data_IF_100734891959
#
_entry.id   IF_100734891959
#
_cell.length_a   1.000
_cell.length_b   1.000
_cell.length_c   1.000
_cell.angle_alpha   90.00
_cell.angle_beta   90.00
_cell.angle_gamma   90.00
#
_symmetry.space_group_name_H-M   'P 1'
#
loop_
_entity.id
_entity.type
_entity.pdbx_description
1 polymer ?
#
# COMPACT_ATOMS: atom_id res chain seq x y z
N UNK A 1 -18.89 2.72 -21.46
CA UNK A 1 -18.67 2.50 -20.02
C UNK A 1 -17.29 2.06 -19.45
N UNK A 2 -17.09 3.62 -18.92
CA UNK A 2 -15.45 3.67 -19.05
C UNK A 2 -15.28 3.89 -17.57
N UNK A 3 -15.27 2.33 -16.68
CA UNK A 3 -15.00 2.41 -15.24
C UNK A 3 -13.30 2.29 -15.38
N UNK A 4 -12.72 3.59 -16.28
CA UNK A 4 -11.70 3.98 -15.82
C UNK A 4 -11.16 4.64 -14.55
N UNK A 5 -11.89 3.76 -13.22
CA UNK A 5 -10.87 3.84 -11.92
C UNK A 5 -9.63 3.28 -12.25
N UNK A 6 -8.57 4.19 -12.26
CA UNK A 6 -7.32 4.06 -11.71
C UNK A 6 -6.87 3.44 -10.62
N UNK A 7 -7.36 2.12 -10.13
CA UNK A 7 -7.28 1.54 -8.93
C UNK A 7 -5.46 1.29 -9.07
N UNK A 8 -4.39 1.44 -9.73
CA UNK A 8 -3.46 1.33 -9.91
C UNK A 8 -2.71 1.49 -9.13
N UNK A 9 -2.97 2.62 -8.21
CA UNK A 9 -2.33 3.37 -6.76
C UNK A 9 -2.39 2.41 -5.24
N UNK A 10 -3.11 1.77 -5.10
CA UNK A 10 -3.94 1.27 -4.18
C UNK A 10 -3.23 -0.47 -4.13
N UNK A 11 -2.90 -0.95 -2.85
CA UNK A 11 -2.92 -2.42 -2.58
C UNK A 11 -3.59 -2.48 -1.68
N UNK A 12 -3.97 -3.77 -0.93
CA UNK A 12 -4.64 -4.70 -0.36
C UNK A 12 -3.60 -5.73 0.83
N UNK A 13 -3.18 -5.66 1.57
CA UNK A 13 -2.07 -6.42 2.36
C UNK A 13 -3.22 -7.32 2.79
N UNK A 14 -2.42 -8.33 3.03
CA UNK A 14 -3.06 -9.47 3.65
C UNK A 14 -2.32 -9.92 5.05
N UNK A 15 -3.43 -9.28 6.21
CA UNK A 15 -2.77 -9.11 7.96
C UNK A 15 -1.54 -8.44 7.77
N UNK A 16 -0.31 -8.28 7.93
CA UNK A 16 0.89 -7.96 8.01
C UNK A 16 1.64 -7.81 7.62
N UNK A 17 1.06 -8.18 5.93
CA UNK A 17 1.88 -8.21 4.72
C UNK A 17 1.58 -7.71 3.32
N UNK A 18 2.06 -7.02 2.58
CA UNK A 18 1.88 -6.56 1.31
C UNK A 18 2.34 -6.57 0.10
N UNK A 19 2.41 -7.05 -0.92
CA UNK A 19 3.09 -6.93 -2.06
C UNK A 19 3.07 -5.51 -2.54
N UNK A 20 4.46 -5.33 -3.31
CA UNK A 20 4.72 -4.19 -3.72
C UNK A 20 4.40 -3.96 -5.26
N UNK A 21 3.51 -2.95 -5.53
CA UNK A 21 3.04 -2.83 -7.12
C UNK A 21 4.16 -2.77 -8.05
N UNK A 22 5.25 -2.05 -7.46
CA UNK A 22 6.40 -1.94 -8.41
C UNK A 22 7.53 -2.92 -8.44
N UNK A 23 8.29 -3.41 -7.81
CA UNK A 23 8.78 -4.44 -7.52
C UNK A 23 8.49 -6.31 -7.39
N UNK A 24 7.02 -6.19 -7.09
CA UNK A 24 6.62 -7.45 -6.69
C UNK A 24 6.77 -8.48 -5.63
N UNK A 25 7.56 -7.29 -4.48
CA UNK A 25 8.05 -8.35 -3.40
C UNK A 25 7.69 -8.20 -2.63
N UNK A 26 7.54 -8.78 -1.75
CA UNK A 26 6.14 -8.85 -0.14
C UNK A 26 7.22 -7.75 0.28
N UNK A 27 6.46 -7.35 1.60
CA UNK A 27 7.05 -6.83 2.48
C UNK A 27 6.25 -6.96 3.70
N UNK A 28 6.57 -6.06 5.01
CA UNK A 28 5.83 -6.26 6.44
C UNK A 28 5.48 -4.88 6.75
N UNK A 29 4.06 -4.79 7.09
CA UNK A 29 3.60 -3.88 7.96
C UNK A 29 4.03 -4.07 9.43
N UNK A 30 5.16 -3.91 9.98
CA UNK A 30 5.15 -3.90 11.36
C UNK A 30 4.87 -2.99 12.05
N UNK A 31 3.47 -3.00 13.43
CA UNK A 31 3.20 -1.46 13.98
C UNK A 31 2.67 -0.74 13.67
N UNK A 32 1.81 -1.00 12.32
CA UNK A 32 1.24 0.32 11.09
C UNK A 32 0.20 0.98 11.61
N UNK A 33 -0.25 2.22 11.95
CA UNK A 33 -1.76 3.07 12.15
C UNK A 33 -2.16 3.45 10.54
N UNK A 34 -3.28 3.83 10.69
CA UNK A 34 -4.02 4.86 9.41
C UNK A 34 -3.26 5.99 9.19
N UNK A 35 -2.81 6.20 8.70
CA UNK A 35 -1.94 7.52 8.16
C UNK A 35 -0.14 7.54 8.22
N UNK A 36 -0.31 6.01 8.67
CA UNK A 36 1.63 6.20 8.58
C UNK A 36 1.42 5.95 7.24
N UNK A 37 3.14 6.21 7.16
CA UNK A 37 4.07 5.67 5.75
C UNK A 37 4.93 5.01 5.90
N UNK A 38 5.06 3.76 5.35
CA UNK A 38 5.75 2.02 4.64
C UNK A 38 6.60 2.29 3.86
N UNK A 39 7.83 2.27 3.49
CA UNK A 39 8.32 2.00 2.55
C UNK A 39 8.92 0.81 2.30
N UNK A 40 8.93 0.12 0.81
CA UNK A 40 9.72 -1.11 0.26
C UNK A 40 10.95 -0.84 0.55
N UNK A 41 10.94 -1.69 1.25
CA UNK A 41 12.51 -1.90 1.66
C UNK A 41 13.50 -2.13 0.18
N UNK A 42 13.08 -2.63 -0.93
CA UNK A 42 13.42 -3.24 -1.95
C UNK A 42 13.39 -2.28 -2.86
N UNK A 43 12.37 -1.30 -3.03
CA UNK A 43 12.35 -0.51 -4.17
C UNK A 43 12.81 1.15 -3.86
N UNK A 44 12.28 1.28 -2.87
CA UNK A 44 11.94 2.52 -1.81
C UNK A 44 10.99 3.35 -2.45
N UNK A 45 10.10 2.62 -3.11
CA UNK A 45 8.25 2.72 -3.51
C UNK A 45 7.78 2.83 -1.92
N UNK A 46 7.29 4.42 -1.32
CA UNK A 46 6.39 5.15 -0.18
C UNK A 46 4.71 4.86 -0.17
N UNK A 47 4.52 4.24 0.33
CA UNK A 47 3.25 3.93 0.54
C UNK A 47 2.11 4.62 1.87
N UNK A 48 1.33 5.05 1.65
CA UNK A 48 0.53 5.40 3.04
C UNK A 48 -0.56 4.20 3.42
N UNK A 49 -0.86 4.28 4.55
CA UNK A 49 -1.60 3.16 4.78
C UNK A 49 -3.05 4.59 5.78
N UNK A 50 -4.30 3.94 4.21
CA UNK A 50 -5.29 4.32 4.17
C UNK A 50 -6.05 4.22 4.96
N UNK A 51 -6.71 3.13 5.08
CA UNK A 51 -7.42 1.99 5.76
C UNK A 51 -7.36 0.97 5.99
N UNK A 52 -8.33 0.63 7.82
CA UNK A 52 -8.35 -0.79 8.24
C UNK A 52 -9.32 -1.71 8.02
N UNK A 53 -9.70 -2.75 7.31
CA UNK A 53 -10.48 -3.18 7.19
C UNK A 53 -11.00 -3.97 8.43
N UNK A 54 -12.50 -4.13 8.62
CA UNK A 54 -12.58 -5.21 9.79
C UNK A 54 -12.04 -6.73 9.73
N UNK A 55 -11.69 -7.19 8.77
CA UNK A 55 -10.60 -8.53 8.70
C UNK A 55 -9.50 -8.41 9.27
N UNK A 56 -8.85 -6.86 9.55
CA UNK A 56 -7.74 -6.54 10.08
C UNK A 56 -6.71 -6.52 8.54
N UNK A 57 -7.12 -6.25 7.24
CA UNK A 57 -6.24 -5.90 6.32
C UNK A 57 -6.30 -4.15 5.94
N UNK A 58 -4.81 -4.03 5.87
CA UNK A 58 -4.92 -2.73 5.19
C UNK A 58 -5.03 -2.22 3.89
N UNK A 59 -5.40 -1.18 3.63
CA UNK A 59 -5.64 -0.66 2.38
C UNK A 59 -4.51 0.58 2.11
N UNK A 60 -3.43 0.29 1.33
CA UNK A 60 -2.35 1.07 1.38
C UNK A 60 -2.33 1.77 -0.20
N UNK A 61 -2.20 3.29 -0.08
CA UNK A 61 -1.66 4.30 -0.78
C UNK A 61 -0.40 4.79 -1.40
N UNK A 62 -0.06 4.29 -3.08
CA UNK A 62 1.45 4.89 -3.27
C UNK A 62 1.51 6.34 -2.95
N UNK A 63 2.42 6.73 -2.40
CA UNK A 63 2.97 8.56 -2.46
C UNK A 63 3.43 8.74 -3.78
N UNK A 64 3.18 9.38 -4.85
CA UNK A 64 3.30 10.09 -5.68
C UNK A 64 4.26 11.17 -5.43
N UNK A 65 6.07 11.27 -5.42
CA UNK A 65 6.44 12.11 -5.34
C UNK A 65 6.14 12.91 -6.31
N UNK A 66 5.35 14.72 -5.75
CA UNK A 66 4.89 15.39 -6.68
C UNK A 66 6.47 16.10 -7.28
N UNK A 67 6.27 16.12 -8.90
CA UNK A 67 7.58 16.99 -9.61
C UNK A 67 7.90 18.14 -9.27
#
# INVERSE_FOLDING_TARGET
MDENTNNNDRVKSQGNKFSCLECQNDNDLDSVNDGDVVECGFCGLEYEVAEKDADGNYVLQILEEEK
#
